data_IF_128279225099
#
_entry.id   IF_128279225099
#
_cell.length_a   1.000
_cell.length_b   1.000
_cell.length_c   1.000
_cell.angle_alpha   90.00
_cell.angle_beta   90.00
_cell.angle_gamma   90.00
#
_symmetry.space_group_name_H-M   'P 1'
#
loop_
_entity.id
_entity.type
_entity.pdbx_description
1 polymer ?
#
# COMPACT_ATOMS: atom_id res chain seq x y z
N UNK A 1 32.13 -52.48 -41.82
CA UNK A 1 30.53 -52.42 -41.24
C UNK A 1 30.42 -50.71 -40.60
N UNK A 2 29.84 -49.72 -40.88
CA UNK A 2 29.90 -48.39 -41.09
C UNK A 2 28.86 -48.22 -40.27
N UNK A 3 28.91 -47.55 -38.92
CA UNK A 3 27.98 -47.52 -38.21
C UNK A 3 27.60 -45.49 -37.99
N UNK A 4 26.35 -45.63 -38.43
CA UNK A 4 26.25 -43.88 -38.38
C UNK A 4 25.52 -43.73 -36.96
N UNK A 5 26.19 -42.66 -36.63
CA UNK A 5 25.70 -42.04 -35.09
C UNK A 5 24.56 -40.88 -35.76
N UNK A 6 23.27 -40.85 -35.19
CA UNK A 6 22.42 -39.83 -35.50
C UNK A 6 22.20 -39.21 -33.72
N UNK A 7 23.00 -37.84 -33.44
CA UNK A 7 22.39 -37.49 -32.41
C UNK A 7 21.41 -36.89 -32.79
N UNK A 8 19.82 -36.78 -31.63
CA UNK A 8 18.92 -35.74 -31.43
C UNK A 8 19.54 -34.21 -30.93
N UNK A 9 19.62 -33.20 -31.79
CA UNK A 9 19.16 -31.72 -31.46
C UNK A 9 17.98 -31.93 -30.95
N UNK A 10 18.13 -31.15 -29.44
CA UNK A 10 17.34 -31.06 -28.61
C UNK A 10 17.29 -29.43 -28.93
N UNK A 11 16.00 -28.95 -29.59
CA UNK A 11 15.76 -27.51 -29.37
C UNK A 11 15.06 -26.78 -28.08
N UNK A 12 15.76 -26.26 -27.31
CA UNK A 12 15.53 -25.68 -26.28
C UNK A 12 15.00 -24.32 -26.35
N UNK A 13 13.43 -24.04 -26.43
CA UNK A 13 12.23 -23.55 -26.73
C UNK A 13 12.68 -22.73 -25.22
N UNK A 14 13.57 -21.19 -25.23
CA UNK A 14 12.98 -20.22 -24.37
C UNK A 14 12.17 -19.62 -24.65
N UNK A 15 10.84 -19.71 -23.54
CA UNK A 15 9.96 -19.23 -23.24
C UNK A 15 10.49 -17.97 -22.41
N UNK A 16 10.34 -16.71 -23.61
CA UNK A 16 10.44 -15.37 -22.79
C UNK A 16 9.65 -15.27 -22.11
N UNK A 17 9.42 -15.25 -20.22
CA UNK A 17 8.55 -14.74 -19.31
C UNK A 17 8.49 -13.25 -19.69
N UNK A 18 7.32 -13.05 -20.00
CA UNK A 18 6.62 -11.34 -20.77
C UNK A 18 6.65 -10.94 -19.19
N UNK A 19 7.30 -9.38 -19.16
CA UNK A 19 7.11 -8.81 -17.60
C UNK A 19 5.40 -8.55 -16.87
N UNK A 20 5.47 -9.43 -15.69
CA UNK A 20 4.06 -9.11 -14.99
C UNK A 20 3.96 -7.90 -15.55
N UNK A 21 2.22 -7.14 -16.08
CA UNK A 21 2.59 -5.84 -15.78
C UNK A 21 2.01 -5.71 -14.06
N UNK A 22 3.20 -4.53 -13.95
CA UNK A 22 3.17 -4.07 -12.51
C UNK A 22 1.55 -3.43 -11.98
N UNK A 23 1.10 -3.73 -10.58
CA UNK A 23 -0.47 -3.52 -10.12
C UNK A 23 -0.34 -2.07 -10.37
N UNK A 24 -1.46 -1.57 -10.70
CA UNK A 24 -2.00 -0.36 -11.16
C UNK A 24 -1.85 0.59 -9.40
N UNK A 25 -1.32 1.73 -9.80
CA UNK A 25 -1.61 2.38 -8.44
C UNK A 25 -3.04 2.25 -7.74
N UNK A 26 -2.71 1.87 -6.39
CA UNK A 26 -4.12 2.00 -5.67
C UNK A 26 -4.08 3.57 -4.65
N UNK A 27 -5.52 3.87 -4.62
CA UNK A 27 -5.45 5.62 -4.35
C UNK A 27 -6.57 5.12 -2.97
N UNK A 28 -6.65 6.21 -2.11
CA UNK A 28 -7.27 6.35 -1.00
C UNK A 28 -8.59 8.05 -1.16
N UNK A 29 -9.85 7.76 -1.25
CA UNK A 29 -10.85 8.96 -2.13
C UNK A 29 -11.07 9.57 -0.42
N UNK A 30 -11.16 10.65 0.11
CA UNK A 30 -11.48 11.22 0.79
C UNK A 30 -12.81 11.25 0.65
N UNK A 31 -13.91 10.59 1.95
CA UNK A 31 -15.18 11.12 1.39
C UNK A 31 -16.08 11.95 2.57
N UNK A 32 -15.60 12.39 3.55
CA UNK A 32 -15.23 13.20 4.75
C UNK A 32 -15.21 14.60 4.71
N UNK A 33 -15.97 15.55 4.85
CA UNK A 33 -15.28 17.24 4.88
C UNK A 33 -13.99 17.54 5.54
N UNK A 34 -14.15 17.18 7.03
CA UNK A 34 -13.11 17.74 7.76
C UNK A 34 -12.24 16.15 8.24
N UNK A 35 -11.40 15.50 7.65
CA UNK A 35 -10.65 14.44 7.86
C UNK A 35 -9.61 14.17 8.62
N UNK A 36 -9.43 13.85 9.81
CA UNK A 36 -8.19 13.88 10.63
C UNK A 36 -7.41 13.04 9.68
N UNK A 37 -5.99 13.10 10.13
CA UNK A 37 -5.11 12.19 9.77
C UNK A 37 -4.21 11.69 11.16
N UNK A 38 -4.37 10.81 11.30
CA UNK A 38 -3.71 9.83 12.55
C UNK A 38 -2.34 9.00 12.17
N UNK A 39 -1.46 8.66 13.41
CA UNK A 39 -0.14 8.12 13.25
C UNK A 39 -0.23 7.26 14.47
N UNK A 40 -0.41 5.90 14.10
CA UNK A 40 0.46 4.78 15.25
C UNK A 40 1.44 5.07 15.77
N UNK A 41 2.02 4.96 16.86
CA UNK A 41 3.17 5.31 17.74
C UNK A 41 3.46 3.39 17.43
N UNK A 42 4.97 3.22 17.48
CA UNK A 42 5.39 1.58 17.75
C UNK A 42 5.05 0.74 18.66
N UNK A 43 4.69 -0.27 18.38
CA UNK A 43 3.77 -0.82 19.48
C UNK A 43 2.51 -0.44 20.02
N UNK A 44 1.79 0.43 19.81
CA UNK A 44 0.54 0.85 19.64
C UNK A 44 -0.34 0.77 19.08
N UNK A 45 -1.65 -0.08 19.56
CA UNK A 45 -2.77 -0.01 18.30
C UNK A 45 -3.67 1.31 18.98
N UNK A 46 -3.28 2.60 19.09
CA UNK A 46 -4.15 3.69 19.84
C UNK A 46 -3.29 4.63 18.74
N UNK A 47 -4.14 5.12 17.50
CA UNK A 47 -3.59 6.04 16.64
C UNK A 47 -4.09 7.54 17.76
N UNK A 48 -2.86 8.66 17.07
CA UNK A 48 -3.19 9.65 18.27
C UNK A 48 -3.31 10.62 16.45
N UNK A 49 -4.34 11.49 16.69
CA UNK A 49 -4.17 12.55 15.72
C UNK A 49 -2.63 13.47 15.28
N UNK A 50 -3.17 13.49 14.11
CA UNK A 50 -1.45 14.38 13.73
C UNK A 50 -2.08 15.71 14.19
N UNK A 51 -0.64 16.26 14.57
CA UNK A 51 -0.44 18.04 14.31
C UNK A 51 -0.42 18.59 12.92
N UNK A 52 -1.21 17.89 11.88
CA UNK A 52 -1.25 18.50 10.30
C UNK A 52 -2.92 19.03 10.36
N UNK A 53 -2.80 19.63 9.23
CA UNK A 53 -4.11 20.12 8.96
C UNK A 53 -4.95 18.51 8.17
N UNK A 54 -6.66 18.94 8.88
CA UNK A 54 -7.10 17.86 7.98
C UNK A 54 -7.09 17.62 6.64
N UNK A 55 -7.51 16.10 6.17
CA UNK A 55 -8.00 16.06 4.83
C UNK A 55 -8.99 16.53 4.44
N UNK A 56 -8.99 17.37 3.25
CA UNK A 56 -10.50 17.67 2.34
C UNK A 56 -11.47 16.57 1.59
N UNK A 57 -12.23 16.64 1.63
CA UNK A 57 -13.46 16.09 0.69
C UNK A 57 -13.07 16.22 -0.46
N UNK A 58 -12.74 14.74 -1.42
CA UNK A 58 -12.01 15.01 -3.05
C UNK A 58 -10.88 14.74 -2.92
N UNK A 59 -9.88 14.95 -1.75
CA UNK A 59 -8.35 14.82 -2.18
C UNK A 59 -8.32 12.92 -2.16
N UNK A 60 -7.42 12.79 -2.72
CA UNK A 60 -6.56 11.65 -3.27
C UNK A 60 -5.22 11.19 -2.43
N UNK A 61 -5.13 10.24 -1.81
CA UNK A 61 -3.63 9.61 -1.40
C UNK A 61 -3.52 8.26 -1.58
N UNK A 62 -1.93 7.55 -1.96
CA UNK A 62 -2.03 6.50 -2.71
C UNK A 62 -2.34 5.61 -1.20
N UNK A 63 -2.60 4.72 -2.02
CA UNK A 63 -3.46 3.69 -0.94
C UNK A 63 -1.61 2.68 -0.64
N UNK A 64 -1.40 2.46 0.55
CA UNK A 64 -0.42 1.69 1.22
C UNK A 64 -0.64 0.32 1.29
N UNK A 65 -1.95 0.22 2.34
CA UNK A 65 -2.17 -1.16 3.31
C UNK A 65 -3.79 -1.04 3.90
N UNK A 66 -3.88 -2.16 3.97
CA UNK A 66 -5.31 -2.57 4.84
C UNK A 66 -5.44 -2.02 6.03
N UNK A 67 -6.95 -2.11 6.43
CA UNK A 67 -7.34 -1.22 7.85
C UNK A 67 -6.46 -1.85 8.78
N UNK A 68 -5.48 -0.76 9.74
CA UNK A 68 -5.52 -1.85 10.39
C UNK A 68 -6.26 -1.50 11.64
N UNK A 69 -6.77 -2.41 12.84
CA UNK A 69 -7.75 -2.59 13.59
C UNK A 69 -7.46 -1.86 14.54
N UNK A 70 -8.09 -1.19 16.02
CA UNK A 70 -7.73 -0.81 17.59
C UNK A 70 -8.35 -1.61 17.83
N UNK A 71 -7.79 -1.17 19.36
CA UNK A 71 -8.49 -2.28 19.92
C UNK A 71 -10.03 -1.80 20.42
N UNK A 72 -10.37 -1.17 20.06
CA UNK A 72 -11.77 -0.27 19.95
C UNK A 72 -12.76 -0.79 18.92
N UNK A 73 -12.09 -1.59 18.28
CA UNK A 73 -12.76 -2.10 16.50
C UNK A 73 -12.98 -0.87 15.84
N UNK A 74 -12.27 0.26 15.82
CA UNK A 74 -11.79 1.54 14.74
C UNK A 74 -11.14 0.69 13.82
N UNK A 75 -10.73 1.12 12.28
CA UNK A 75 -10.10 0.63 11.38
C UNK A 75 -10.05 1.46 10.68
N UNK A 76 -8.46 1.85 9.95
CA UNK A 76 -7.72 2.73 9.62
C UNK A 76 -6.92 2.16 8.18
N UNK A 77 -6.72 3.42 6.92
CA UNK A 77 -6.24 3.18 5.77
C UNK A 77 -5.18 3.43 6.20
N UNK A 78 -3.69 2.86 5.71
CA UNK A 78 -2.44 3.56 5.10
C UNK A 78 -2.20 4.49 3.92
N UNK A 79 -1.98 5.65 3.98
CA UNK A 79 -1.65 6.59 3.16
C UNK A 79 -0.15 6.78 2.73
N UNK A 80 0.30 7.00 1.47
CA UNK A 80 1.75 6.93 0.97
C UNK A 80 2.43 8.21 1.62
N UNK A 81 1.51 9.07 2.66
CA UNK A 81 2.24 10.03 2.97
C UNK A 81 3.08 9.79 4.46
N UNK A 82 4.34 10.33 4.12
CA UNK A 82 5.31 10.18 5.29
C UNK A 82 5.25 11.01 6.24
N UNK A 83 4.95 10.27 7.39
CA UNK A 83 5.63 11.49 8.85
C UNK A 83 6.58 12.27 8.83
N UNK A 84 6.77 13.28 9.24
CA UNK A 84 8.06 14.17 9.10
C UNK A 84 8.01 14.50 10.52
N UNK A 85 6.96 14.56 11.61
CA UNK A 85 7.25 14.87 12.72
C UNK A 85 8.58 13.82 13.73
N UNK A 86 9.08 14.92 14.42
CA UNK A 86 9.94 13.89 15.43
C UNK A 86 9.28 13.08 16.60
N UNK A 87 9.68 11.91 16.82
CA UNK A 87 9.09 10.84 17.45
C UNK A 87 8.86 9.53 17.52
N UNK A 88 8.60 9.40 15.74
CA UNK A 88 8.19 8.39 15.12
C UNK A 88 8.96 7.93 14.29
N UNK A 89 9.02 6.77 13.69
CA UNK A 89 9.96 5.79 13.13
C UNK A 89 9.89 6.13 11.71
N UNK A 90 11.59 5.87 11.28
CA UNK A 90 11.78 6.16 10.00
C UNK A 90 10.86 5.53 9.26
N UNK A 91 9.99 5.94 8.38
CA UNK A 91 9.35 5.39 7.04
C UNK A 91 7.68 5.20 7.79
N UNK A 92 7.29 5.99 8.72
CA UNK A 92 5.66 6.00 9.50
C UNK A 92 5.19 6.64 8.64
N UNK A 93 3.85 6.44 8.25
CA UNK A 93 3.27 6.95 7.51
C UNK A 93 1.48 7.29 8.27
N UNK A 94 1.01 8.20 7.44
CA UNK A 94 -0.37 8.98 8.03
C UNK A 94 -1.43 7.92 7.82
N UNK A 95 -2.18 7.77 8.19
CA UNK A 95 -3.37 6.81 8.39
C UNK A 95 -4.88 7.72 8.48
N UNK A 96 -5.82 7.46 7.55
CA UNK A 96 -7.30 7.63 7.52
C UNK A 96 -8.21 6.62 7.99
N UNK A 97 -9.08 6.99 8.72
CA UNK A 97 -10.64 6.49 9.23
C UNK A 97 -10.84 5.74 8.07
N UNK A 98 -11.64 4.52 8.15
CA UNK A 98 -12.14 3.73 6.62
C UNK A 98 -13.57 4.32 6.77
N UNK A 99 -14.39 5.34 7.62
CA UNK A 99 -15.13 5.56 7.48
C UNK A 99 -15.12 6.89 6.47
N UNK A 100 -14.12 7.76 6.70
CA UNK A 100 -13.83 8.82 6.00
C UNK A 100 -12.97 8.60 4.64
N UNK A 101 -12.66 7.30 4.78
CA UNK A 101 -11.80 7.16 3.27
C UNK A 101 -12.19 5.39 3.03
N UNK A 102 -12.45 5.55 1.41
CA UNK A 102 -12.58 4.63 0.44
C UNK A 102 -11.32 4.24 -0.72
N UNK A 103 -10.54 2.97 -0.66
CA UNK A 103 -10.41 2.64 -1.76
C UNK A 103 -10.71 2.96 -3.00
N UNK A 104 -10.05 3.65 -3.75
CA UNK A 104 -10.12 3.88 -5.62
C UNK A 104 -9.45 2.39 -6.02
N UNK A 105 -10.18 1.97 -6.81
CA UNK A 105 -10.36 1.13 -8.41
C UNK A 105 -9.23 1.69 -9.46
#
# INVERSE_FOLDING_TARGET
MRTLLIAPLAAVALLAAAPNPSPAPQYLDVVCRNTPLYVFQSGSDRPMRAPTPDATMGQRFGYVSGPRTTLTGFEFYETNIVVVEPGYWPNAHYWISRDCAIPSR
#
